data_IF_686663862653
#
_entry.id   IF_686663862653
#
_cell.length_a   1.000
_cell.length_b   1.000
_cell.length_c   1.000
_cell.angle_alpha   90.00
_cell.angle_beta   90.00
_cell.angle_gamma   90.00
#
_symmetry.space_group_name_H-M   'P 1'
#
loop_
_entity.id
_entity.type
_entity.pdbx_description
1 polymer ?
#
# COMPACT_ATOMS: atom_id res chain seq x y z
N UNK A 1 -20.64 -7.41 -17.06
CA UNK A 1 -19.45 -6.10 -16.09
C UNK A 1 -18.39 -6.52 -16.28
N UNK A 2 -17.73 -5.40 -16.48
CA UNK A 2 -15.95 -5.42 -17.02
C UNK A 2 -15.68 -4.90 -14.85
N UNK A 3 -14.77 -6.23 -14.44
CA UNK A 3 -14.34 -6.24 -12.83
C UNK A 3 -13.86 -5.24 -12.87
N UNK A 4 -14.48 -3.93 -11.54
CA UNK A 4 -13.64 -2.69 -11.54
C UNK A 4 -12.06 -2.82 -10.75
N UNK A 5 -11.92 -4.39 -10.12
CA UNK A 5 -11.02 -4.87 -9.61
C UNK A 5 -10.54 -6.17 -9.78
N UNK A 6 -9.57 -6.21 -11.06
CA UNK A 6 -8.81 -7.20 -11.60
C UNK A 6 -7.51 -7.80 -10.42
N UNK A 7 -7.68 -9.15 -9.80
CA UNK A 7 -7.02 -9.73 -9.40
C UNK A 7 -6.69 -11.05 -9.92
N UNK A 8 -5.25 -11.22 -10.07
CA UNK A 8 -4.55 -12.14 -10.92
C UNK A 8 -3.00 -13.05 -10.05
N UNK A 9 -3.12 -14.42 -9.84
CA UNK A 9 -2.06 -14.64 -9.36
C UNK A 9 -0.85 -15.46 -10.17
N UNK A 10 0.10 -15.10 -10.29
CA UNK A 10 1.30 -15.88 -10.82
C UNK A 10 2.31 -15.75 -10.45
N UNK A 11 2.44 -17.76 -10.24
CA UNK A 11 3.63 -18.10 -8.82
C UNK A 11 3.13 -17.64 -7.55
N UNK A 12 4.11 -17.00 -7.18
CA UNK A 12 3.82 -16.68 -5.36
C UNK A 12 3.50 -14.59 -5.45
N UNK A 13 3.15 -14.28 -6.50
CA UNK A 13 2.98 -12.84 -6.62
C UNK A 13 1.36 -12.39 -6.99
N UNK A 14 0.65 -12.38 -6.17
CA UNK A 14 -0.72 -11.31 -6.40
C UNK A 14 -0.79 -9.86 -6.55
N UNK A 15 -1.11 -9.62 -8.18
CA UNK A 15 -1.49 -8.21 -8.53
C UNK A 15 -3.01 -8.15 -8.53
N UNK A 16 -3.20 -7.06 -7.98
CA UNK A 16 -4.41 -5.85 -7.89
C UNK A 16 -4.27 -4.72 -8.94
N UNK A 17 -4.99 -4.88 -9.93
CA UNK A 17 -5.58 -3.91 -10.85
C UNK A 17 -6.96 -2.87 -10.43
N UNK A 18 -6.88 -2.06 -10.39
CA UNK A 18 -7.37 -0.53 -10.14
C UNK A 18 -8.40 -0.63 -11.56
N UNK A 19 -8.88 -0.96 -11.93
CA UNK A 19 -9.73 -1.01 -13.59
C UNK A 19 -10.86 0.00 -13.54
N UNK A 20 -10.63 1.02 -13.58
CA UNK A 20 -11.30 1.85 -14.24
C UNK A 20 -10.58 3.04 -14.61
N UNK A 21 -9.81 2.68 -15.73
CA UNK A 21 -9.04 3.44 -16.68
C UNK A 21 -9.61 5.01 -17.25
N UNK A 22 -11.00 4.78 -17.58
CA UNK A 22 -11.71 5.74 -17.97
C UNK A 22 -12.23 7.44 -17.27
N UNK A 23 -12.49 6.95 -16.03
CA UNK A 23 -12.41 7.80 -14.92
C UNK A 23 -10.99 8.17 -14.02
N UNK A 24 -10.12 7.75 -14.67
CA UNK A 24 -8.82 7.73 -13.86
C UNK A 24 -8.16 6.85 -13.00
N UNK A 25 -8.93 5.78 -13.11
CA UNK A 25 -9.16 4.71 -11.90
C UNK A 25 -9.37 4.99 -10.37
N UNK A 26 -10.62 6.02 -10.70
CA UNK A 26 -11.03 6.93 -9.47
C UNK A 26 -11.72 5.39 -8.72
N UNK A 27 -12.21 5.59 -7.53
CA UNK A 27 -12.06 4.18 -6.18
C UNK A 27 -13.93 4.92 -6.16
N UNK A 28 -14.55 3.50 -6.40
CA UNK A 28 -15.41 3.31 -5.96
C UNK A 28 -15.87 2.44 -4.32
N UNK A 29 -16.86 2.38 -3.64
CA UNK A 29 -16.92 1.71 -2.44
C UNK A 29 -16.63 0.65 -2.56
N UNK A 30 -17.50 0.00 -3.78
CA UNK A 30 -17.11 -1.48 -4.10
C UNK A 30 -15.52 -1.86 -4.33
N UNK A 31 -14.57 -1.06 -5.06
CA UNK A 31 -13.40 -1.20 -5.19
C UNK A 31 -12.68 -0.88 -4.28
N UNK A 32 -12.98 -0.39 -3.26
CA UNK A 32 -12.24 -0.39 -1.47
C UNK A 32 -12.21 -1.63 -0.86
N UNK A 33 -13.70 -2.28 -0.62
CA UNK A 33 -13.73 -3.01 0.14
C UNK A 33 -13.21 -4.40 -0.71
N UNK A 34 -13.10 -4.48 -2.19
CA UNK A 34 -12.80 -5.55 -3.03
C UNK A 34 -11.02 -5.57 -2.74
N UNK A 35 -10.55 -4.64 -2.38
CA UNK A 35 -9.21 -4.44 -2.33
C UNK A 35 -8.33 -4.90 -1.19
N UNK A 36 -9.69 -4.76 0.20
CA UNK A 36 -9.51 -5.07 1.53
C UNK A 36 -9.50 -6.40 1.39
N UNK A 37 -10.58 -7.00 0.89
CA UNK A 37 -10.69 -8.51 0.70
C UNK A 37 -9.31 -9.07 0.88
N UNK A 38 -9.23 -8.88 -0.65
CA UNK A 38 -7.84 -9.58 -1.29
C UNK A 38 -6.22 -9.11 -0.55
N UNK A 39 -6.77 -7.92 0.12
CA UNK A 39 -5.18 -7.85 0.77
C UNK A 39 -6.00 -8.46 2.20
N UNK A 40 -6.42 -8.73 2.90
CA UNK A 40 -6.74 -9.63 4.17
C UNK A 40 -6.73 -11.20 3.71
N UNK A 41 -6.79 -11.91 2.78
CA UNK A 41 -7.01 -13.62 2.14
C UNK A 41 -6.33 -13.39 0.81
N UNK A 42 -5.13 -13.00 0.34
CA UNK A 42 -4.01 -12.91 -0.71
C UNK A 42 -4.97 -14.64 -1.36
N UNK A 43 -4.59 -15.72 -0.66
CA UNK A 43 -4.89 -16.74 -1.39
C UNK A 43 -5.18 -17.79 -0.10
N UNK A 44 -6.53 -18.49 -0.58
CA UNK A 44 -6.68 -19.74 0.85
C UNK A 44 -5.72 -20.42 1.27
N UNK A 45 -5.17 -21.15 0.09
CA UNK A 45 -3.66 -21.86 0.20
C UNK A 45 -2.48 -21.24 0.71
N UNK A 46 -2.12 -20.00 0.82
CA UNK A 46 -1.23 -19.50 1.27
C UNK A 46 -0.08 -19.38 0.52
N UNK A 47 -0.51 -19.30 -0.97
CA UNK A 47 0.71 -19.63 -1.78
C UNK A 47 1.05 -18.16 -2.41
N UNK A 48 0.47 -17.50 -2.20
CA UNK A 48 0.65 -15.59 -2.41
C UNK A 48 1.16 -15.44 -1.45
N UNK A 49 2.54 -14.83 -1.86
CA UNK A 49 3.60 -14.73 -0.44
C UNK A 49 4.52 -12.76 -1.17
N UNK A 50 3.31 -12.33 -1.93
CA UNK A 50 3.68 -10.49 -1.82
C UNK A 50 2.85 -10.40 -2.99
N UNK A 51 2.11 -8.95 -2.88
CA UNK A 51 1.30 -8.01 -3.27
C UNK A 51 1.64 -7.36 -4.20
N UNK A 52 1.28 -7.10 -5.02
CA UNK A 52 1.14 -5.37 -6.19
C UNK A 52 0.28 -5.08 -6.16
N UNK A 53 -0.42 -3.44 -5.81
CA UNK A 53 -1.06 -3.20 -6.46
C UNK A 53 -0.98 -1.75 -7.17
N UNK A 54 -1.62 -1.68 -8.57
CA UNK A 54 -1.45 -1.21 -9.56
C UNK A 54 -2.37 -0.54 -10.06
N UNK A 55 -3.28 0.72 -10.83
CA UNK A 55 -4.18 0.78 -11.68
C UNK A 55 -3.81 0.49 -13.04
N UNK A 56 -4.98 0.60 -13.68
CA UNK A 56 -5.32 -0.08 -15.16
C UNK A 56 -4.53 1.40 -16.22
N UNK A 57 -3.88 0.83 -17.18
CA UNK A 57 -3.32 2.42 -17.43
C UNK A 57 -2.00 2.69 -17.51
N UNK A 58 -1.80 3.75 -18.05
CA UNK A 58 -0.66 4.66 -17.54
C UNK A 58 -0.84 5.75 -17.14
N UNK A 59 -2.60 6.21 -17.31
CA UNK A 59 -2.68 7.74 -16.82
C UNK A 59 -2.86 7.84 -15.27
N UNK A 60 -3.43 7.15 -14.78
CA UNK A 60 -3.33 6.89 -13.15
C UNK A 60 -3.27 5.28 -12.35
N UNK A 61 -2.67 5.93 -11.80
CA UNK A 61 -2.56 4.57 -10.07
C UNK A 61 -4.10 4.22 -9.86
N UNK A 62 -4.64 5.75 -9.09
CA UNK A 62 -5.70 6.11 -8.99
C UNK A 62 -5.92 7.74 -8.44
N UNK A 63 -6.48 8.11 -8.81
CA UNK A 63 -6.73 9.63 -8.89
C UNK A 63 -7.96 10.08 -7.52
N UNK A 64 -8.21 9.24 -6.72
CA UNK A 64 -8.73 9.46 -5.75
C UNK A 64 -10.47 8.73 -5.78
N UNK A 65 -10.99 8.99 -4.57
CA UNK A 65 -12.09 8.69 -4.24
C UNK A 65 -13.03 9.24 -5.58
N UNK A 66 -14.12 8.48 -5.86
CA UNK A 66 -15.31 8.84 -6.71
C UNK A 66 -15.81 10.09 -6.02
N UNK A 67 -15.98 11.44 -6.78
CA UNK A 67 -16.15 12.28 -5.70
C UNK A 67 -17.97 12.11 -5.70
N UNK A 68 -18.82 11.21 -6.49
CA UNK A 68 -19.94 11.58 -6.96
C UNK A 68 -20.99 10.83 -5.54
N UNK A 69 -20.06 9.97 -4.93
CA UNK A 69 -20.09 9.45 -3.93
C UNK A 69 -20.83 10.41 -2.38
N UNK A 70 -20.11 11.54 -2.60
CA UNK A 70 -20.18 12.33 -1.63
C UNK A 70 -21.65 13.33 -1.64
N UNK A 71 -22.40 12.90 -2.98
CA UNK A 71 -23.68 13.60 -2.63
C UNK A 71 -24.94 13.63 -1.61
N UNK A 72 -24.64 12.18 -1.38
CA UNK A 72 -25.40 11.16 -0.54
C UNK A 72 -24.55 11.59 0.76
N UNK A 73 -23.88 12.55 1.40
CA UNK A 73 -23.67 13.32 2.68
C UNK A 73 -24.86 14.04 3.03
N UNK A 74 -25.38 13.89 3.94
CA UNK A 74 -26.43 14.97 4.52
C UNK A 74 -26.36 15.20 6.11
N UNK A 75 -26.15 13.97 6.67
CA UNK A 75 -25.07 14.64 8.37
C UNK A 75 -23.84 14.24 8.42
N UNK A 76 -23.57 14.37 9.73
CA UNK A 76 -21.93 13.74 10.43
C UNK A 76 -22.25 12.49 10.37
N UNK A 77 -22.67 11.58 9.98
CA UNK A 77 -22.47 10.24 10.04
C UNK A 77 -22.01 9.61 9.11
N UNK A 78 -22.67 10.13 7.86
CA UNK A 78 -22.16 10.17 6.51
C UNK A 78 -20.46 10.19 6.13
N UNK A 79 -19.85 10.85 6.80
CA UNK A 79 -18.73 11.71 6.60
C UNK A 79 -18.24 11.07 7.33
N UNK A 80 -18.31 10.31 8.60
CA UNK A 80 -17.44 9.05 9.98
C UNK A 80 -17.61 8.03 9.59
N UNK A 81 -18.97 7.74 8.63
CA UNK A 81 -19.01 6.11 7.84
C UNK A 81 -18.02 5.90 6.73
N UNK A 82 -17.69 7.38 6.06
CA UNK A 82 -16.61 6.89 5.32
C UNK A 82 -15.47 6.72 5.26
N UNK A 83 -15.01 7.77 6.08
CA UNK A 83 -13.44 7.73 7.04
C UNK A 83 -13.52 6.38 7.91
N UNK A 84 -14.52 5.65 8.44
CA UNK A 84 -14.54 4.41 9.13
C UNK A 84 -14.10 3.91 7.83
N UNK A 85 -14.69 3.08 6.87
CA UNK A 85 -14.63 2.42 5.27
C UNK A 85 -13.22 2.85 5.33
N UNK A 86 -12.60 3.73 4.68
CA UNK A 86 -11.47 3.75 4.37
C UNK A 86 -10.19 3.81 5.17
N UNK A 87 -10.44 3.73 6.67
CA UNK A 87 -9.52 3.62 7.64
C UNK A 87 -9.87 1.58 7.43
N UNK A 88 -10.56 0.88 7.89
CA UNK A 88 -10.44 -0.33 7.16
C UNK A 88 -10.18 -0.94 6.35
N UNK A 89 -9.97 0.04 4.82
CA UNK A 89 -9.10 -0.81 3.79
C UNK A 89 -7.87 -0.48 3.59
N UNK A 90 -7.29 0.88 4.37
CA UNK A 90 -6.06 1.11 4.58
C UNK A 90 -5.53 -0.07 5.72
N UNK A 91 -6.36 -0.43 6.75
CA UNK A 91 -5.66 -1.41 7.38
C UNK A 91 -5.49 -2.65 6.97
N UNK A 92 -6.40 -2.81 6.45
CA UNK A 92 -6.14 -4.59 5.94
C UNK A 92 -4.95 -4.64 4.83
N UNK A 93 -4.45 -3.40 4.18
CA UNK A 93 -3.60 -3.25 3.28
C UNK A 93 -2.50 -3.60 4.26
N UNK A 94 -1.88 -2.70 5.20
CA UNK A 94 -1.05 -2.50 6.00
C UNK A 94 -1.06 -3.88 6.86
N UNK A 95 -1.66 -4.70 7.69
CA UNK A 95 -2.29 -5.87 8.09
C UNK A 95 -1.79 -6.96 6.96
N UNK A 96 -1.97 -6.83 5.91
CA UNK A 96 -1.59 -7.96 4.84
C UNK A 96 -0.86 -8.96 5.59
N UNK A 97 -1.31 -9.87 5.23
CA UNK A 97 -0.51 -11.31 5.58
C UNK A 97 1.03 -11.38 5.09
N UNK A 98 1.35 -10.65 3.79
CA UNK A 98 2.36 -10.84 3.17
C UNK A 98 3.04 -9.06 2.84
N UNK A 99 4.14 -8.71 2.26
CA UNK A 99 4.61 -7.66 1.77
C UNK A 99 3.36 -7.21 0.51
N UNK A 100 3.48 -5.71 0.51
CA UNK A 100 2.38 -5.09 -0.28
C UNK A 100 3.11 -4.04 -1.10
N UNK A 101 3.08 -3.99 -2.87
CA UNK A 101 3.69 -3.37 -3.21
C UNK A 101 3.16 -2.36 -4.28
N UNK A 102 3.10 -0.91 -3.76
CA UNK A 102 2.38 -0.07 -4.82
C UNK A 102 3.32 0.18 -6.17
N UNK A 103 3.00 -0.32 -7.14
CA UNK A 103 3.48 0.04 -8.77
C UNK A 103 2.82 1.17 -9.28
N UNK A 104 3.23 2.04 -9.41
CA UNK A 104 2.08 3.83 -9.37
C UNK A 104 2.79 3.91 -10.94
N UNK A 105 2.03 4.59 -12.04
CA UNK A 105 1.62 4.69 -12.93
C UNK A 105 0.56 6.17 -13.11
N UNK A 106 1.10 7.61 -12.91
CA UNK A 106 0.53 8.70 -13.58
C UNK A 106 0.40 9.02 -12.02
N UNK A 107 -1.25 9.34 -12.00
CA UNK A 107 -2.13 9.77 -11.02
C UNK A 107 -2.11 9.25 -9.61
N UNK A 108 -1.31 9.43 -8.96
CA UNK A 108 -1.97 9.25 -7.56
C UNK A 108 -2.42 10.28 -5.96
N UNK A 109 -3.52 9.85 -6.17
CA UNK A 109 -4.48 11.19 -5.78
C UNK A 109 -5.49 11.23 -5.01
N UNK A 110 -5.28 11.64 -3.49
CA UNK A 110 -6.41 11.91 -2.71
C UNK A 110 -6.33 10.36 -1.79
N UNK A 111 -7.64 9.48 -2.22
CA UNK A 111 -7.77 8.36 -1.34
C UNK A 111 -6.65 7.35 -2.72
N UNK A 112 -6.35 7.39 -3.75
CA UNK A 112 -5.40 6.56 -4.12
C UNK A 112 -3.85 6.55 -3.56
N UNK A 113 -3.87 7.77 -3.09
CA UNK A 113 -2.09 8.40 -2.60
C UNK A 113 -2.55 7.49 -1.06
N UNK A 114 -3.26 7.39 -0.55
CA UNK A 114 -3.52 6.84 0.89
C UNK A 114 -3.81 5.28 0.54
N UNK A 115 -4.11 4.27 -0.22
CA UNK A 115 -3.67 3.27 -0.42
C UNK A 115 -2.06 2.87 -1.02
N UNK A 116 -1.41 4.08 -1.76
CA UNK A 116 0.06 3.69 -1.99
C UNK A 116 0.65 4.07 -0.61
N UNK A 117 0.04 5.06 0.33
CA UNK A 117 0.99 5.16 1.40
C UNK A 117 0.77 3.95 2.45
N UNK A 118 -0.56 3.01 2.46
CA UNK A 118 -0.49 1.88 3.19
C UNK A 118 0.02 0.81 2.70
N UNK A 119 0.90 0.76 1.63
CA UNK A 119 1.31 -0.44 1.17
C UNK A 119 2.84 -0.67 1.56
N UNK A 120 3.44 -1.65 1.73
CA UNK A 120 5.65 -1.49 2.36
C UNK A 120 6.20 -1.06 1.67
N UNK A 121 5.94 -1.04 0.25
CA UNK A 121 6.98 -0.22 -1.17
C UNK A 121 6.10 0.50 -1.80
N UNK A 122 6.85 1.63 -2.50
CA UNK A 122 6.14 2.34 -3.25
C UNK A 122 7.72 2.76 -4.40
N UNK A 123 7.00 1.70 -5.45
CA UNK A 123 7.92 2.66 -6.84
C UNK A 123 7.10 3.31 -7.82
N UNK A 124 7.44 4.45 -8.82
CA UNK A 124 6.77 5.20 -9.38
C UNK A 124 7.31 4.99 -10.90
N UNK A 125 6.42 5.44 -12.04
CA UNK A 125 6.81 5.83 -13.40
C UNK A 125 7.30 7.80 -13.05
N UNK A 126 8.39 7.75 -14.41
CA UNK A 126 8.34 9.55 -14.05
C UNK A 126 7.49 10.44 -14.70
N UNK A 127 6.28 9.83 -15.09
CA UNK A 127 5.19 10.36 -15.14
C UNK A 127 4.31 9.92 -13.66
N UNK A 128 4.40 9.87 -12.84
CA UNK A 128 3.82 9.68 -11.97
C UNK A 128 3.56 11.19 -11.03
N UNK A 129 2.44 11.65 -10.48
CA UNK A 129 2.06 12.48 -9.46
C UNK A 129 1.68 12.20 -8.03
N UNK A 130 2.09 13.10 -7.49
CA UNK A 130 1.32 12.62 -5.84
C UNK A 130 0.73 13.90 -5.23
N UNK A 131 -0.50 13.00 -4.13
CA UNK A 131 -0.53 14.28 -3.34
C UNK A 131 -2.13 14.61 -3.08
N UNK A 132 -2.53 15.09 -1.91
CA UNK A 132 -3.88 15.65 -1.19
C UNK A 132 -4.29 17.15 -1.83
N UNK A 133 -4.66 17.31 -3.09
CA UNK A 133 -5.18 18.68 -3.50
C UNK A 133 -6.60 18.50 -2.68
N UNK A 134 -7.27 18.10 -1.63
CA UNK A 134 -8.28 18.39 -0.86
C UNK A 134 -8.73 19.75 -0.38
N UNK A 135 -7.62 20.33 -0.18
CA UNK A 135 -8.27 21.77 0.11
C UNK A 135 -8.05 22.82 -1.14
N UNK A 136 -7.75 22.42 -2.53
CA UNK A 136 -8.14 23.06 -3.25
C UNK A 136 -9.65 22.51 -4.03
N UNK A 137 -9.94 21.28 -4.41
CA UNK A 137 -10.75 20.98 -4.93
C UNK A 137 -11.84 20.62 -3.54
N UNK A 138 -11.88 19.92 -2.74
CA UNK A 138 -13.51 19.55 -1.48
C UNK A 138 -13.44 20.07 -1.05
N UNK A 139 -12.56 21.09 0.00
CA UNK A 139 -12.43 21.24 1.03
C UNK A 139 -12.45 20.19 2.10
N UNK A 140 -12.90 18.92 1.84
CA UNK A 140 -12.33 18.19 3.16
C UNK A 140 -11.03 17.87 3.46
N UNK A 141 -10.82 17.19 4.87
CA UNK A 141 -9.85 16.74 5.19
C UNK A 141 -9.21 15.24 5.24
N UNK A 142 -8.04 15.18 5.55
CA UNK A 142 -7.82 13.74 6.04
C UNK A 142 -7.75 13.26 7.24
N UNK A 143 -7.87 12.02 7.39
CA UNK A 143 -8.24 11.39 8.79
C UNK A 143 -6.89 11.59 9.61
N UNK A 144 -7.00 11.64 10.99
CA UNK A 144 -5.69 11.06 11.46
C UNK A 144 -4.98 10.45 12.01
N UNK A 145 -5.58 9.07 11.07
CA UNK A 145 -4.66 7.68 10.95
C UNK A 145 -3.85 8.21 9.65
N UNK A 146 -4.48 8.79 8.43
CA UNK A 146 -4.01 9.44 7.75
C UNK A 146 -2.65 10.36 7.62
N UNK A 147 -2.93 11.09 8.58
CA UNK A 147 -1.76 12.18 8.55
C UNK A 147 -0.68 11.25 9.52
N UNK A 148 -0.96 10.86 10.09
CA UNK A 148 0.16 9.86 11.02
C UNK A 148 1.18 9.30 10.25
N UNK A 149 0.14 8.52 8.95
CA UNK A 149 1.13 7.54 8.40
C UNK A 149 2.29 8.84 7.33
N UNK A 150 1.47 9.44 6.99
CA UNK A 150 2.05 10.67 6.12
C UNK A 150 3.28 11.21 6.63
N UNK A 151 2.81 11.30 8.32
CA UNK A 151 4.08 12.09 9.17
C UNK A 151 5.13 11.23 9.74
N UNK A 152 5.02 9.88 10.14
CA UNK A 152 5.80 8.64 9.77
C UNK A 152 6.76 8.56 8.44
N UNK A 153 6.31 9.47 7.28
CA UNK A 153 6.91 8.97 6.30
C UNK A 153 7.86 10.15 5.59
N UNK A 154 7.52 11.58 5.76
CA UNK A 154 7.77 12.57 5.43
C UNK A 154 7.97 13.70 6.32
N UNK A 155 7.46 13.80 7.35
CA UNK A 155 7.52 14.21 8.63
C UNK A 155 6.55 15.43 8.34
N UNK A 156 6.07 16.12 9.22
CA UNK A 156 4.87 17.16 9.85
C UNK A 156 4.88 18.28 8.54
N UNK A 157 6.18 18.71 8.61
CA UNK A 157 6.63 19.92 7.88
C UNK A 157 6.13 19.81 6.33
N UNK A 158 6.58 18.11 5.77
CA UNK A 158 6.55 18.21 3.78
C UNK A 158 4.38 17.79 3.86
N UNK A 159 4.32 17.29 4.73
CA UNK A 159 2.55 17.23 5.13
C UNK A 159 1.85 18.34 5.29
N UNK A 160 2.16 19.44 5.78
CA UNK A 160 1.43 20.76 5.85
C UNK A 160 2.34 21.33 4.62
N UNK A 161 2.86 21.51 3.99
CA UNK A 161 3.28 21.87 2.46
C UNK A 161 2.58 21.10 1.51
N UNK A 162 2.27 19.97 1.42
CA UNK A 162 1.80 19.24 0.00
C UNK A 162 -0.08 19.69 0.67
N UNK A 163 -0.30 19.58 1.99
CA UNK A 163 -1.89 20.11 1.92
C UNK A 163 -2.95 20.93 1.80
N UNK A 164 -1.84 21.84 2.53
CA UNK A 164 -2.60 23.37 2.56
C UNK A 164 -2.27 23.92 1.07
N UNK A 165 -0.58 23.75 0.08
CA UNK A 165 -0.16 23.85 -0.92
C UNK A 165 -1.56 23.69 -1.89
N UNK A 166 -2.06 22.40 -2.03
CA UNK A 166 -2.72 21.49 -2.73
C UNK A 166 -1.60 20.97 -4.07
N UNK A 167 -0.55 21.06 -3.49
CA UNK A 167 0.90 20.87 -4.60
C UNK A 167 0.83 19.90 -4.69
N UNK A 168 0.76 18.94 -6.27
CA UNK A 168 1.11 17.79 -6.40
C UNK A 168 2.42 17.92 -6.44
N UNK A 169 3.45 16.66 -5.99
CA UNK A 169 4.56 15.96 -6.33
C UNK A 169 4.84 15.25 -7.26
N UNK A 170 5.64 15.73 -8.54
CA UNK A 170 6.32 14.79 -9.57
C UNK A 170 7.00 13.86 -8.50
N UNK A 171 7.71 12.25 -9.52
CA UNK A 171 7.84 11.71 -9.12
C UNK A 171 9.44 11.48 -8.38
N UNK A 172 10.64 12.77 -9.61
CA UNK A 172 11.69 13.23 -8.36
C UNK A 172 11.42 13.47 -7.03
N UNK A 173 10.52 14.37 -7.06
CA UNK A 173 10.20 15.66 -5.87
C UNK A 173 9.76 14.21 -4.65
N UNK A 174 8.83 13.08 -5.54
CA UNK A 174 8.20 12.16 -4.11
C UNK A 174 9.56 11.34 -3.80
N UNK A 175 10.49 10.77 -4.49
CA UNK A 175 11.52 9.95 -4.37
C UNK A 175 12.55 10.81 -3.18
N UNK A 176 13.05 12.50 -3.87
CA UNK A 176 13.87 13.15 -2.40
C UNK A 176 13.16 13.17 -1.47
N UNK A 177 11.75 13.34 -1.20
CA UNK A 177 11.36 12.91 0.04
C UNK A 177 11.24 11.86 0.90
N UNK A 178 11.74 10.76 0.52
CA UNK A 178 11.26 9.61 0.90
C UNK A 178 9.95 8.93 0.56
N UNK A 179 8.94 9.69 -0.15
CA UNK A 179 7.32 9.24 0.06
C UNK A 179 7.79 7.69 -1.41
N UNK A 180 8.69 7.53 -2.35
CA UNK A 180 8.90 6.81 -3.09
C UNK A 180 10.15 6.45 -3.41
N UNK A 181 10.70 4.95 -3.12
CA UNK A 181 11.99 4.43 -3.38
C UNK A 181 12.49 4.20 -4.20
N UNK A 182 11.66 4.35 -5.57
CA UNK A 182 12.40 4.31 -6.74
C UNK A 182 11.89 4.76 -7.82
N UNK A 183 12.09 5.41 -9.34
CA UNK A 183 11.82 6.06 -10.26
C UNK A 183 12.26 5.16 -11.55
N UNK A 184 11.34 5.17 -12.54
CA UNK A 184 11.49 3.97 -13.43
C UNK A 184 10.89 5.03 -14.76
N UNK A 185 11.31 5.07 -16.02
CA UNK A 185 10.92 5.79 -17.19
C UNK A 185 9.51 5.89 -17.65
N UNK A 186 8.68 4.40 -17.27
CA UNK A 186 7.42 4.42 -17.48
C UNK A 186 6.80 3.13 -17.22
N UNK A 187 5.44 2.86 -17.66
CA UNK A 187 4.62 1.72 -16.11
C UNK A 187 5.02 0.40 -16.26
N UNK A 188 5.39 0.43 -18.02
CA UNK A 188 6.36 -1.26 -18.27
C UNK A 188 7.60 -1.55 -16.84
N UNK A 189 8.51 -0.81 -17.67
CA UNK A 189 9.61 -0.46 -16.64
C UNK A 189 9.25 -0.72 -14.67
N UNK A 190 8.15 -0.10 -14.36
CA UNK A 190 7.61 -0.14 -13.22
C UNK A 190 6.86 -1.37 -12.44
N UNK A 191 6.18 -2.14 -13.79
CA UNK A 191 5.70 -3.39 -13.63
C UNK A 191 6.51 -4.36 -13.24
N UNK A 192 7.57 -4.29 -14.19
CA UNK A 192 8.54 -5.38 -14.70
C UNK A 192 9.31 -5.28 -12.81
N UNK A 193 9.45 -4.00 -12.39
CA UNK A 193 10.76 -3.55 -11.48
C UNK A 193 9.55 -4.30 -10.45
N UNK A 194 8.51 -3.74 -10.16
CA UNK A 194 7.64 -4.78 -8.93
C UNK A 194 7.31 -5.71 -8.85
N UNK A 195 7.28 -6.65 -9.92
CA UNK A 195 7.21 -7.96 -10.05
C UNK A 195 9.10 -8.57 -9.71
N UNK A 196 10.31 -8.07 -9.85
CA UNK A 196 11.39 -8.38 -9.07
C UNK A 196 11.20 -8.50 -7.82
N UNK A 197 10.82 -7.24 -7.39
CA UNK A 197 10.63 -7.19 -6.09
C UNK A 197 9.78 -7.93 -5.03
N UNK A 198 8.91 -8.08 -5.71
CA UNK A 198 7.73 -9.33 -5.15
C UNK A 198 8.36 -10.57 -5.41
N UNK A 199 8.85 -10.98 -6.59
CA UNK A 199 10.17 -12.11 -6.59
C UNK A 199 10.78 -12.39 -5.36
N UNK A 200 11.87 -11.17 -4.89
CA UNK A 200 12.57 -11.31 -4.10
C UNK A 200 12.08 -11.32 -2.58
N UNK A 201 11.36 -10.87 -2.47
CA UNK A 201 10.31 -10.52 -1.04
C UNK A 201 10.16 -11.95 -0.62
N UNK A 202 9.01 -12.69 -1.55
CA UNK A 202 8.45 -13.60 -1.57
C UNK A 202 9.64 -15.02 -1.12
N UNK A 203 10.24 -14.66 -1.43
CA UNK A 203 11.96 -15.44 -1.01
C UNK A 203 12.28 -15.37 0.30
N UNK A 204 12.04 -14.10 1.01
CA UNK A 204 12.72 -13.63 2.35
C UNK A 204 11.59 -14.39 3.47
N UNK A 205 11.98 -14.57 4.79
CA UNK A 205 11.19 -15.02 5.93
C UNK A 205 9.87 -14.43 6.27
N UNK A 206 9.03 -15.25 6.55
CA UNK A 206 7.38 -14.13 6.59
C UNK A 206 7.25 -13.76 7.71
N UNK A 207 7.76 -14.77 8.70
CA UNK A 207 7.55 -14.19 10.00
C UNK A 207 8.50 -12.77 10.63
N UNK A 208 9.67 -12.73 10.03
CA UNK A 208 10.41 -11.14 9.95
C UNK A 208 9.31 -10.06 9.04
N UNK A 209 9.31 -10.15 8.01
CA UNK A 209 8.52 -9.52 7.53
C UNK A 209 7.10 -8.75 8.19
N UNK A 210 6.35 -9.55 8.33
CA UNK A 210 5.27 -9.54 9.38
C UNK A 210 5.06 -8.71 10.59
N UNK A 211 6.05 -9.27 11.55
CA UNK A 211 6.60 -8.56 12.83
C UNK A 211 7.16 -7.36 12.34
N UNK A 212 8.12 -6.85 11.45
CA UNK A 212 8.62 -5.79 10.41
C UNK A 212 7.40 -4.66 10.49
N UNK A 213 6.23 -5.15 9.48
CA UNK A 213 5.41 -4.31 9.51
C UNK A 213 4.40 -4.28 10.77
N UNK A 214 4.56 -4.74 11.72
CA UNK A 214 3.46 -4.96 12.91
C UNK A 214 4.65 -4.42 13.99
N UNK A 215 5.48 -3.91 14.03
CA UNK A 215 6.18 -3.28 14.49
C UNK A 215 6.19 -1.38 14.41
N UNK A 216 6.24 -1.18 12.85
CA UNK A 216 6.51 -0.09 12.15
C UNK A 216 5.15 0.27 12.46
N UNK A 217 3.78 -0.30 12.42
CA UNK A 217 2.56 0.01 13.05
C UNK A 217 2.39 0.48 14.26
N UNK A 218 3.06 -0.24 15.28
CA UNK A 218 2.73 0.03 16.56
C UNK A 218 3.53 1.35 16.84
N UNK A 219 4.59 1.30 16.62
CA UNK A 219 5.70 2.85 16.92
C UNK A 219 4.42 3.67 16.06
N UNK A 220 4.05 4.00 15.43
CA UNK A 220 2.92 5.17 14.63
C UNK A 220 1.87 5.58 15.45
N UNK A 221 1.39 4.31 16.03
CA UNK A 221 0.30 4.31 17.30
C UNK A 221 1.37 4.78 18.94
N UNK A 222 1.64 4.65 18.86
CA UNK A 222 3.01 5.23 20.53
C UNK A 222 2.64 4.15 21.14
N UNK A 223 2.57 3.03 20.42
CA UNK A 223 2.80 1.73 21.54
C UNK A 223 4.23 1.51 21.35
N UNK A 224 4.94 0.61 22.28
CA UNK A 224 6.01 0.21 22.75
C UNK A 224 6.31 -1.75 23.16
N UNK A 225 5.18 -2.08 23.31
CA UNK A 225 5.59 -3.42 23.40
C UNK A 225 5.47 -4.40 22.31
N UNK A 226 6.86 -5.25 22.13
CA UNK A 226 7.42 -5.96 21.15
C UNK A 226 7.40 -7.44 21.32
N UNK A 227 7.62 -7.56 23.22
CA UNK A 227 7.87 -9.18 23.29
C UNK A 227 7.45 -9.85 22.67
N UNK A 228 6.14 -10.15 21.80
CA UNK A 228 5.19 -10.98 21.65
C UNK A 228 5.85 -11.53 19.85
N UNK A 229 6.09 -10.15 19.14
CA UNK A 229 7.16 -10.34 17.72
C UNK A 229 8.72 -10.66 17.69
N UNK A 230 8.81 -10.47 18.88
CA UNK A 230 10.39 -10.95 19.05
C UNK A 230 10.04 -12.54 19.75
N UNK A 231 9.31 -13.18 20.12
CA UNK A 231 9.61 -14.67 20.27
C UNK A 231 8.54 -15.14 19.11
N UNK A 232 7.60 -14.89 18.95
CA UNK A 232 7.14 -15.16 17.69
C UNK A 232 8.24 -15.43 16.24
N UNK A 233 9.23 -14.49 16.18
CA UNK A 233 10.31 -14.81 15.31
C UNK A 233 11.78 -15.72 16.04
N UNK A 234 11.56 -15.51 17.21
CA UNK A 234 13.44 -16.13 17.83
C UNK A 234 13.11 -17.73 18.03
N UNK A 235 11.25 -17.77 18.10
CA UNK A 235 10.87 -19.50 18.63
C UNK A 235 10.38 -20.26 17.75
N UNK A 236 10.33 -19.72 16.48
CA UNK A 236 9.93 -20.06 15.27
C UNK A 236 10.63 -21.20 14.58
N UNK A 237 10.14 -22.45 13.64
CA UNK A 237 10.93 -22.94 12.84
C UNK A 237 11.46 -22.60 12.14
N UNK A 238 11.36 -21.31 11.42
CA UNK A 238 11.94 -20.59 10.08
C UNK A 238 13.44 -20.01 11.10
N UNK A 239 13.04 -19.69 12.07
CA UNK A 239 14.15 -19.19 12.93
C UNK A 239 15.55 -20.19 13.04
N UNK A 240 14.96 -21.18 13.22
CA UNK A 240 15.56 -22.70 13.08
C UNK A 240 16.50 -23.13 12.12
N UNK A 241 15.27 -23.24 10.70
CA UNK A 241 16.05 -23.30 9.03
C UNK A 241 16.64 -22.23 8.77
N UNK A 242 16.31 -20.97 9.18
CA UNK A 242 17.45 -19.94 8.80
C UNK A 242 19.01 -20.28 9.50
N UNK A 243 18.82 -20.48 10.65
CA UNK A 243 20.49 -20.81 11.30
C UNK A 243 21.23 -21.81 10.87
N UNK A 244 20.27 -23.07 10.80
CA UNK A 244 20.72 -24.68 9.91
C UNK A 244 21.59 -24.24 8.56
N UNK A 245 20.39 -23.24 7.70
CA UNK A 245 20.53 -22.91 6.19
C UNK A 245 22.34 -22.26 5.75
N UNK A 246 21.94 -21.14 7.02
CA UNK A 246 23.24 -19.99 7.35
C UNK A 246 24.43 -20.94 7.36
N UNK A 247 24.20 -21.65 8.49
CA UNK A 247 25.57 -23.00 8.53
C UNK A 247 26.33 -23.14 7.78
N UNK A 248 25.37 -23.94 7.22
CA UNK A 248 25.53 -24.70 5.96
C UNK A 248 25.59 -24.20 4.88
N UNK A 249 25.49 -22.95 4.50
CA UNK A 249 25.66 -22.54 3.55
C UNK A 249 24.84 -22.48 2.14
N UNK A 250 23.69 -22.96 2.39
CA UNK A 250 22.72 -23.49 1.31
C UNK A 250 20.85 -22.59 1.67
N UNK A 251 20.25 -22.42 0.37
CA UNK A 251 19.26 -21.33 0.71
C UNK A 251 18.33 -22.20 1.80
N UNK A 252 17.74 -20.92 2.67
CA UNK A 252 16.72 -21.35 3.37
C UNK A 252 15.22 -22.01 2.52
N UNK A 253 14.30 -22.69 3.68
CA UNK A 253 12.93 -23.57 3.27
C UNK A 253 12.14 -22.89 3.93
N UNK A 254 11.51 -21.23 4.20
CA UNK A 254 10.50 -20.81 5.05
C UNK A 254 9.21 -21.08 4.58
N UNK A 255 8.57 -21.72 6.33
CA UNK A 255 7.28 -22.32 6.33
C UNK A 255 6.68 -20.79 7.16
N UNK A 256 6.96 -19.84 7.64
CA UNK A 256 6.03 -18.72 8.10
C UNK A 256 5.02 -19.30 9.52
N UNK A 257 5.96 -20.24 9.74
CA UNK A 257 6.04 -20.66 11.34
C UNK A 257 7.13 -21.45 12.35
#
# INVERSE_FOLDING_TARGET
MTDLVLYQISGAVGTITVNRPEARNALTFEMYDRIAEICAEPSADGSVKALIITGAGDRAFAAGTDISLFRGFKQPEDALAYEERIERVLSAIETAPVPTIAAISGACTGGGATIAVACDLRIASENSVFGFPVARTLGNCLSLSNYARLVAMVGAGRVMEMVVTAKLLDAAAAKAIGLISEVHPDRQAVMARARELAETVAGHAPLTMRATKEALRRLREGRRDDEDLIVQCYMSEDFREGLEAFLAKRKPDWKGR
#
